data_IF_871718402132
#
_entry.id   IF_871718402132
#
_cell.length_a   1.000
_cell.length_b   1.000
_cell.length_c   1.000
_cell.angle_alpha   90.00
_cell.angle_beta   90.00
_cell.angle_gamma   90.00
#
_symmetry.space_group_name_H-M   'P 1'
#
loop_
_entity.id
_entity.type
_entity.pdbx_description
1 polymer ?
#
# COMPACT_ATOMS: atom_id res chain seq x y z
N UNK A 1 19.94 29.55 7.19
CA UNK A 1 20.84 29.33 6.09
C UNK A 1 20.57 28.43 4.77
N UNK A 2 20.55 28.97 3.85
CA UNK A 2 19.94 27.85 3.05
C UNK A 2 21.37 27.03 2.53
N UNK A 3 20.74 25.24 2.51
CA UNK A 3 21.99 24.49 2.62
C UNK A 3 22.55 24.29 1.33
N UNK A 4 24.12 24.71 1.11
CA UNK A 4 24.18 25.08 -0.27
C UNK A 4 24.83 23.63 -0.87
N UNK A 5 23.98 23.34 -2.25
CA UNK A 5 24.02 22.06 -2.96
C UNK A 5 25.27 21.68 -3.28
N UNK A 6 25.89 20.41 -2.99
CA UNK A 6 27.11 20.55 -3.34
C UNK A 6 27.09 19.66 -4.51
N UNK A 7 27.75 20.15 -5.74
CA UNK A 7 27.34 20.44 -6.86
C UNK A 7 28.02 18.60 -7.23
N UNK A 8 28.35 17.77 -6.40
CA UNK A 8 28.82 16.12 -6.52
C UNK A 8 27.23 15.78 -6.39
N UNK A 9 26.28 15.79 -5.65
CA UNK A 9 24.84 15.05 -5.52
C UNK A 9 24.15 16.04 -6.01
N UNK A 10 23.61 15.61 -7.56
CA UNK A 10 22.31 16.70 -7.82
C UNK A 10 21.25 16.33 -7.15
N UNK A 11 20.61 17.29 -6.93
CA UNK A 11 19.34 17.30 -6.42
C UNK A 11 18.02 16.74 -7.59
N UNK A 12 17.73 15.60 -7.06
CA UNK A 12 16.51 15.15 -8.14
C UNK A 12 15.13 14.90 -7.65
N UNK A 13 14.88 15.57 -6.61
CA UNK A 13 13.61 16.24 -6.24
C UNK A 13 12.49 16.53 -7.21
N UNK A 14 12.92 17.37 -7.93
CA UNK A 14 11.88 17.26 -9.37
C UNK A 14 11.77 16.15 -10.34
N UNK A 15 12.74 15.21 -10.44
CA UNK A 15 12.29 14.41 -11.20
C UNK A 15 11.92 13.28 -10.45
N UNK A 16 12.32 12.74 -9.45
CA UNK A 16 11.07 11.82 -8.22
C UNK A 16 9.72 12.55 -8.53
N UNK A 17 9.28 14.12 -8.13
CA UNK A 17 8.32 14.32 -8.15
C UNK A 17 7.02 14.58 -9.30
N UNK A 18 8.18 14.76 -10.59
CA UNK A 18 7.78 14.53 -12.11
C UNK A 18 7.33 13.03 -12.27
N UNK A 19 8.69 12.35 -11.81
CA UNK A 19 7.64 10.58 -11.88
C UNK A 19 6.70 10.61 -11.21
N UNK A 20 6.35 10.85 -10.20
CA UNK A 20 5.02 10.70 -9.40
C UNK A 20 3.93 10.97 -9.81
N UNK A 21 3.66 12.08 -10.16
CA UNK A 21 2.72 13.06 -10.82
C UNK A 21 2.70 11.75 -12.18
N UNK A 22 3.56 11.38 -13.29
CA UNK A 22 3.45 10.80 -14.00
C UNK A 22 2.53 9.50 -13.76
N UNK A 23 3.02 9.02 -12.55
CA UNK A 23 2.26 7.73 -12.21
C UNK A 23 0.95 7.85 -11.61
N UNK A 24 0.71 8.80 -11.12
CA UNK A 24 -0.78 9.58 -11.11
C UNK A 24 -1.62 9.16 -11.65
N UNK A 25 -0.80 9.58 -12.92
CA UNK A 25 -1.47 10.29 -14.41
C UNK A 25 -1.81 9.24 -15.15
N UNK A 26 -0.81 8.37 -15.25
CA UNK A 26 -0.57 7.30 -16.77
C UNK A 26 -0.60 5.75 -16.44
N UNK A 27 -1.48 5.56 -16.19
CA UNK A 27 -2.12 3.94 -15.52
C UNK A 27 -1.38 3.00 -16.40
N UNK A 28 -1.16 2.88 -18.01
CA UNK A 28 -0.72 2.57 -18.72
C UNK A 28 0.76 2.39 -18.96
N UNK A 29 0.99 3.42 -18.50
CA UNK A 29 2.64 3.57 -18.60
C UNK A 29 3.15 3.01 -17.26
N UNK A 30 2.68 2.15 -16.59
CA UNK A 30 3.39 1.76 -15.32
C UNK A 30 4.51 0.79 -15.02
N UNK A 31 4.34 0.15 -16.26
CA UNK A 31 5.77 -0.66 -16.70
C UNK A 31 6.43 -0.01 -17.08
N UNK A 32 6.46 1.00 -18.07
CA UNK A 32 7.44 1.90 -18.47
C UNK A 32 8.65 2.53 -17.43
N UNK A 33 7.64 2.91 -16.55
CA UNK A 33 8.26 3.79 -15.47
C UNK A 33 9.00 3.05 -13.92
N UNK A 34 8.85 1.49 -14.00
CA UNK A 34 9.31 0.53 -13.45
C UNK A 34 10.74 0.61 -14.26
N UNK A 35 10.62 0.21 -15.53
CA UNK A 35 11.63 0.17 -16.97
C UNK A 35 12.99 0.94 -16.53
N UNK A 36 12.34 2.55 -16.41
CA UNK A 36 12.91 3.67 -16.87
C UNK A 36 13.73 3.63 -15.27
N UNK A 37 13.13 3.60 -13.65
CA UNK A 37 13.92 3.50 -12.70
C UNK A 37 15.22 2.69 -12.31
N UNK A 38 14.73 1.63 -13.34
CA UNK A 38 15.67 0.42 -13.83
C UNK A 38 16.90 0.96 -14.03
N UNK A 39 16.37 1.55 -15.44
CA UNK A 39 18.02 2.13 -16.32
C UNK A 39 17.91 3.11 -15.65
N UNK A 40 17.69 3.75 -14.92
CA UNK A 40 18.59 5.04 -13.67
C UNK A 40 19.34 3.98 -12.92
N UNK A 41 19.38 3.33 -12.69
CA UNK A 41 20.36 2.64 -12.12
C UNK A 41 22.12 2.32 -12.78
N UNK A 42 21.73 2.36 -14.17
CA UNK A 42 22.71 1.74 -15.04
C UNK A 42 23.74 3.22 -15.41
N UNK A 43 23.32 4.11 -15.11
CA UNK A 43 23.47 5.33 -14.83
C UNK A 43 25.18 5.72 -14.60
N UNK A 44 26.11 6.11 -15.30
CA UNK A 44 27.43 6.16 -14.66
C UNK A 44 27.60 6.63 -12.81
N UNK A 45 28.08 6.15 -12.44
CA UNK A 45 27.67 6.70 -10.90
C UNK A 45 28.81 6.62 -10.11
N UNK A 46 29.91 7.39 -10.01
CA UNK A 46 31.09 7.76 -9.64
C UNK A 46 30.74 7.98 -7.95
N UNK A 47 29.80 8.39 -7.54
CA UNK A 47 29.52 8.68 -5.73
C UNK A 47 28.53 7.02 -5.64
N UNK A 48 28.20 6.20 -6.54
CA UNK A 48 27.29 5.24 -6.02
C UNK A 48 25.56 5.60 -6.15
N UNK A 49 25.31 7.11 -6.16
CA UNK A 49 23.80 7.66 -6.05
C UNK A 49 23.09 7.22 -6.94
N UNK A 50 23.37 6.75 -8.42
CA UNK A 50 22.41 6.32 -9.50
C UNK A 50 21.99 4.90 -9.14
N UNK A 51 23.17 4.23 -8.56
CA UNK A 51 22.84 2.29 -8.06
C UNK A 51 22.39 2.12 -6.93
N UNK A 52 22.33 3.18 -6.20
CA UNK A 52 21.24 3.21 -4.74
C UNK A 52 20.21 4.21 -5.16
N UNK A 53 19.71 4.89 -5.41
CA UNK A 53 18.72 6.01 -5.31
C UNK A 53 18.56 6.29 -4.21
N UNK A 54 18.67 6.86 -2.84
CA UNK A 54 18.41 7.11 -2.08
C UNK A 54 17.45 7.92 -1.72
N UNK A 55 17.78 9.16 -2.44
CA UNK A 55 16.63 10.26 -2.79
C UNK A 55 15.25 9.76 -3.42
N UNK A 56 15.17 8.67 -4.22
CA UNK A 56 13.93 8.03 -4.56
C UNK A 56 13.36 6.92 -3.46
N UNK A 57 13.66 6.54 -2.64
CA UNK A 57 13.41 5.68 -1.47
C UNK A 57 12.74 6.94 -0.58
N UNK A 58 13.41 7.89 -0.72
CA UNK A 58 13.28 9.05 0.67
C UNK A 58 11.59 9.57 -0.08
N UNK A 59 11.74 10.30 -1.36
CA UNK A 59 10.91 10.93 -1.98
C UNK A 59 9.61 9.83 -1.76
N UNK A 60 10.06 8.49 -2.17
CA UNK A 60 8.66 7.67 -2.27
C UNK A 60 8.30 6.99 -0.80
N UNK A 61 8.99 7.20 0.20
CA UNK A 61 8.25 7.04 1.19
C UNK A 61 7.14 8.06 2.18
N UNK A 62 7.91 9.51 1.33
CA UNK A 62 6.92 10.80 2.31
C UNK A 62 5.49 11.07 1.57
N UNK A 63 6.16 11.01 -0.19
CA UNK A 63 4.87 11.09 -1.07
C UNK A 63 4.24 10.06 -2.41
N UNK A 64 5.05 8.73 -1.97
CA UNK A 64 4.98 8.12 -3.59
C UNK A 64 4.13 6.66 -2.91
N UNK A 65 4.29 7.11 -1.42
CA UNK A 65 3.06 5.47 -0.99
C UNK A 65 2.14 6.19 0.33
N UNK A 66 0.81 6.25 -0.53
CA UNK A 66 -0.46 6.55 0.25
C UNK A 66 -1.76 5.76 0.57
N UNK A 67 -2.13 5.70 1.43
CA UNK A 67 -3.69 4.46 1.64
C UNK A 67 -4.42 5.49 2.14
N UNK A 68 -4.52 6.84 1.84
CA UNK A 68 -5.95 7.74 2.52
C UNK A 68 -6.75 7.38 1.76
N UNK A 69 -7.78 7.41 2.18
CA UNK A 69 -9.49 7.50 2.34
C UNK A 69 -9.78 9.11 2.08
N UNK A 70 -10.19 9.13 0.99
CA UNK A 70 -10.97 10.57 0.01
C UNK A 70 -12.45 10.06 0.63
N UNK A 71 -12.65 11.33 1.24
CA UNK A 71 -14.69 11.43 1.76
C UNK A 71 -15.13 12.10 0.79
N UNK A 72 -16.18 11.57 0.66
CA UNK A 72 -17.66 11.93 -0.35
C UNK A 72 -17.54 13.27 -1.37
N UNK A 73 -16.79 14.36 -0.69
CA UNK A 73 -17.13 15.61 -0.83
C UNK A 73 -15.65 16.14 -1.59
N UNK A 74 -14.57 15.30 -1.64
CA UNK A 74 -13.06 15.40 -2.05
C UNK A 74 -13.34 15.65 -3.57
N UNK A 75 -12.94 16.78 -4.82
CA UNK A 75 -12.44 16.88 -5.61
C UNK A 75 -12.09 15.73 -6.15
N UNK A 76 -12.32 14.81 -7.66
CA UNK A 76 -11.79 14.43 -8.21
C UNK A 76 -11.27 13.36 -7.12
N UNK A 77 -11.88 12.69 -6.58
CA UNK A 77 -11.83 11.45 -5.57
C UNK A 77 -11.59 10.06 -6.59
N UNK A 78 -12.45 9.92 -7.50
CA UNK A 78 -11.87 8.36 -7.73
C UNK A 78 -10.76 8.21 -8.92
N UNK A 79 -10.29 9.69 -9.33
CA UNK A 79 -9.09 9.81 -10.00
C UNK A 79 -7.74 10.06 -9.24
N UNK A 80 -7.75 10.22 -8.03
CA UNK A 80 -7.33 10.10 -6.44
C UNK A 80 -6.88 8.44 -5.79
N UNK A 81 -7.94 7.99 -6.05
CA UNK A 81 -7.87 6.38 -5.75
C UNK A 81 -7.11 5.73 -6.44
N UNK A 82 -7.30 6.09 -7.91
CA UNK A 82 -6.66 5.60 -9.16
C UNK A 82 -5.40 5.67 -9.04
N UNK A 83 -5.08 7.03 -8.61
CA UNK A 83 -3.47 7.34 -8.43
C UNK A 83 -2.69 6.53 -7.55
N UNK A 84 -3.23 6.15 -5.97
CA UNK A 84 -3.21 4.91 -5.02
C UNK A 84 -2.81 4.07 -5.44
N UNK A 85 -3.94 3.39 -6.65
CA UNK A 85 -3.41 1.75 -7.00
C UNK A 85 -2.43 1.96 -8.55
N UNK A 86 -2.01 3.08 -9.05
CA UNK A 86 -0.93 3.09 -9.45
C UNK A 86 0.10 3.34 -8.61
N UNK A 87 0.37 3.94 -8.06
CA UNK A 87 1.43 4.32 -6.89
C UNK A 87 1.92 2.60 -6.24
N UNK A 88 0.76 1.48 -5.61
CA UNK A 88 1.09 0.39 -5.12
C UNK A 88 1.13 -0.59 -6.52
N UNK A 89 0.86 -0.50 -7.45
CA UNK A 89 1.20 -1.31 -8.92
C UNK A 89 2.88 -1.07 -8.78
N UNK A 90 2.88 0.09 -9.09
CA UNK A 90 4.58 0.92 -9.23
C UNK A 90 5.93 -0.15 -8.35
N UNK A 91 5.02 0.76 -6.82
CA UNK A 91 5.93 -0.32 -5.87
C UNK A 91 6.06 -1.73 -6.28
N UNK A 92 5.36 -2.50 -6.30
CA UNK A 92 4.72 -3.57 -6.33
C UNK A 92 5.53 -4.49 -7.72
N UNK A 93 5.77 -3.67 -8.60
CA UNK A 93 6.38 -4.39 -9.99
C UNK A 93 8.27 -3.82 -10.01
N UNK A 94 8.08 -2.79 -8.90
CA UNK A 94 9.79 -2.68 -8.52
C UNK A 94 10.32 -3.65 -7.63
N UNK A 95 9.46 -4.60 -6.87
CA UNK A 95 10.04 -5.18 -5.91
C UNK A 95 10.17 -6.80 -6.63
N UNK A 96 9.69 -6.60 -8.00
CA UNK A 96 10.05 -8.07 -8.72
C UNK A 96 11.35 -8.46 -9.24
N UNK A 97 11.90 -7.14 -9.21
CA UNK A 97 13.36 -6.97 -9.91
C UNK A 97 14.76 -7.21 -8.66
N UNK A 98 13.56 -7.48 -7.69
CA UNK A 98 14.95 -7.32 -6.03
C UNK A 98 15.96 -8.12 -6.37
N UNK A 99 16.26 -9.33 -7.37
CA UNK A 99 17.37 -10.31 -7.47
C UNK A 99 18.20 -9.60 -8.57
N UNK A 100 18.17 -8.53 -9.22
CA UNK A 100 18.70 -7.78 -9.88
C UNK A 100 19.12 -6.75 -9.49
N UNK A 101 18.33 -5.69 -8.69
CA UNK A 101 18.00 -4.57 -8.14
C UNK A 101 17.79 -4.51 -6.70
N UNK A 102 18.22 -4.83 -5.91
CA UNK A 102 17.67 -4.86 -4.42
C UNK A 102 17.36 -3.95 -3.86
N UNK A 103 18.15 -2.45 -4.13
CA UNK A 103 18.04 -1.51 -3.38
C UNK A 103 16.82 -0.82 -3.79
N UNK A 104 16.29 -1.14 -4.86
CA UNK A 104 14.40 -0.88 -5.34
C UNK A 104 13.83 -1.31 -4.98
N UNK A 105 14.10 -2.45 -3.91
CA UNK A 105 12.74 -3.33 -3.13
C UNK A 105 12.08 -2.86 -2.28
N UNK A 106 10.60 -2.63 -2.96
CA UNK A 106 9.69 -2.30 -1.87
C UNK A 106 9.08 -3.18 -1.38
N UNK A 107 9.31 -4.64 -1.02
CA UNK A 107 8.29 -5.11 -0.15
C UNK A 107 8.23 -5.60 1.01
N UNK A 108 9.05 -4.70 1.99
CA UNK A 108 8.48 -3.79 3.20
C UNK A 108 7.19 -3.40 3.30
N UNK A 109 6.90 -2.11 1.92
CA UNK A 109 5.59 -1.29 2.36
C UNK A 109 4.52 -2.34 2.61
N UNK A 110 4.42 -3.56 1.43
CA UNK A 110 2.95 -4.72 1.73
C UNK A 110 2.94 -4.69 2.78
N UNK A 111 3.64 -5.04 4.02
CA UNK A 111 3.15 -5.21 5.39
C UNK A 111 2.63 -4.51 5.51
N UNK A 112 2.55 -2.70 5.49
CA UNK A 112 1.46 -1.84 5.85
C UNK A 112 0.65 -2.10 5.46
N UNK A 113 0.29 -2.29 3.95
CA UNK A 113 -0.78 -2.32 3.32
C UNK A 113 -1.48 -3.29 3.58
N UNK A 114 -1.46 -4.40 3.70
CA UNK A 114 -2.11 -5.52 4.49
C UNK A 114 -2.34 -5.60 5.56
N UNK A 115 -1.88 -4.97 6.76
CA UNK A 115 -2.41 -4.25 7.92
C UNK A 115 -3.16 -2.82 7.69
N UNK A 116 -3.34 -2.07 7.10
CA UNK A 116 -4.31 -1.46 7.06
C UNK A 116 -5.48 -1.68 6.03
N UNK A 117 -5.60 -2.64 5.39
CA UNK A 117 -6.85 -3.23 4.92
C UNK A 117 -7.31 -4.24 6.02
N UNK A 118 -6.52 -5.70 5.99
CA UNK A 118 -6.68 -7.00 6.64
C UNK A 118 -6.97 -6.31 8.50
N UNK A 119 -6.29 -5.92 8.81
CA UNK A 119 -6.16 -5.86 10.40
C UNK A 119 -6.69 -4.81 10.87
N UNK A 120 -6.48 -3.38 10.43
CA UNK A 120 -6.62 -2.10 11.34
C UNK A 120 -8.66 -2.15 11.15
N UNK A 121 -9.42 -2.18 12.04
CA UNK A 121 -11.05 -1.93 11.38
C UNK A 121 -11.49 -0.84 13.02
N UNK A 122 -11.25 0.52 12.46
CA UNK A 122 -11.40 1.69 12.92
C UNK A 122 -13.00 2.10 13.07
N UNK A 123 -13.64 1.24 12.00
CA UNK A 123 -14.61 1.39 11.29
C UNK A 123 -15.69 0.93 12.29
N UNK A 124 -15.15 -0.13 13.40
CA UNK A 124 -16.13 -1.14 14.46
C UNK A 124 -16.13 -0.60 15.72
N UNK A 125 -15.31 0.70 16.22
CA UNK A 125 -15.62 1.53 17.00
C UNK A 125 -16.87 2.16 16.58
N UNK A 126 -17.23 2.12 18.16
CA UNK A 126 -18.71 2.99 18.11
C UNK A 126 -18.01 4.20 19.60
N UNK A 127 -17.36 4.64 19.86
CA UNK A 127 -16.67 6.01 20.77
C UNK A 127 -15.38 6.21 20.40
N UNK A 128 -15.45 7.47 19.91
CA UNK A 128 -14.62 8.41 19.53
C UNK A 128 -13.86 9.27 20.44
N UNK A 129 -13.42 9.55 21.35
CA UNK A 129 -13.16 10.61 22.19
C UNK A 129 -12.58 11.43 21.48
N UNK A 130 -11.68 11.89 20.60
CA UNK A 130 -11.20 12.47 19.90
C UNK A 130 -12.25 12.86 19.20
N UNK A 131 -13.09 12.51 18.55
CA UNK A 131 -14.11 13.56 17.76
C UNK A 131 -15.31 14.21 18.37
N UNK A 132 -15.21 13.50 20.00
CA UNK A 132 -16.09 14.54 21.19
C UNK A 132 -15.10 15.58 21.89
N UNK A 133 -13.92 15.54 21.56
CA UNK A 133 -13.15 16.67 22.13
C UNK A 133 -13.47 18.27 21.40
N UNK A 134 -13.71 17.54 20.19
CA UNK A 134 -14.19 19.12 19.35
C UNK A 134 -15.19 19.41 19.63
N UNK A 135 -15.97 19.06 20.05
CA UNK A 135 -17.92 19.43 20.85
C UNK A 135 -17.16 20.77 22.05
N UNK A 136 -17.48 21.97 21.56
CA UNK A 136 -17.62 23.07 22.79
C UNK A 136 -19.44 23.36 22.96
N UNK A 137 -20.31 23.20 24.30
CA UNK A 137 -21.79 23.69 24.38
C UNK A 137 -21.40 24.97 23.78
N UNK A 138 -20.60 25.72 24.15
CA UNK A 138 -20.51 27.48 23.77
C UNK A 138 -20.27 27.76 22.32
N UNK A 139 -19.60 27.07 21.53
CA UNK A 139 -19.35 27.58 19.88
C UNK A 139 -20.65 27.60 19.48
N UNK A 140 -21.17 28.65 18.82
CA UNK A 140 -22.13 29.13 18.26
C UNK A 140 -22.26 28.41 17.21
N UNK A 141 -23.48 27.95 16.48
CA UNK A 141 -23.67 27.24 15.23
C UNK A 141 -23.26 27.89 13.71
N UNK A 142 -22.98 29.14 14.09
CA UNK A 142 -22.83 29.49 13.12
C UNK A 142 -21.56 30.09 12.47
N UNK A 143 -20.77 29.97 13.71
CA UNK A 143 -19.22 29.51 13.69
C UNK A 143 -18.24 27.98 13.61
N UNK A 144 -19.31 27.58 14.21
CA UNK A 144 -19.06 26.27 13.78
C UNK A 144 -20.02 25.01 13.79
N UNK A 145 -20.42 23.89 12.68
CA UNK A 145 -21.56 23.10 12.57
C UNK A 145 -20.58 21.81 12.76
N UNK A 146 -20.47 21.78 14.35
CA UNK A 146 -20.45 20.11 15.02
C UNK A 146 -21.09 19.45 14.24
N UNK A 147 -22.19 18.83 13.82
CA UNK A 147 -22.67 17.95 13.55
C UNK A 147 -22.07 17.39 12.04
N UNK A 148 -21.92 18.63 11.03
CA UNK A 148 -21.09 18.38 10.02
C UNK A 148 -19.57 18.16 10.22
N UNK A 149 -18.86 18.34 11.28
CA UNK A 149 -17.66 18.20 11.66
C UNK A 149 -17.43 16.45 11.91
N UNK A 150 -18.63 16.02 12.97
CA UNK A 150 -18.79 14.80 13.46
C UNK A 150 -18.82 13.54 12.25
N UNK A 151 -19.85 14.23 11.52
CA UNK A 151 -20.15 13.06 9.85
C UNK A 151 -18.79 13.18 9.39
N UNK A 152 -18.39 14.26 9.01
CA UNK A 152 -17.23 14.43 7.87
C UNK A 152 -15.85 13.32 8.77
N UNK A 153 -15.51 13.44 10.28
CA UNK A 153 -14.84 12.72 10.62
C UNK A 153 -14.96 10.87 11.19
N UNK A 154 -16.34 10.87 10.76
CA UNK A 154 -16.99 9.61 10.91
C UNK A 154 -16.58 9.01 9.83
N UNK A 155 -17.05 9.42 8.56
CA UNK A 155 -17.09 9.50 7.01
C UNK A 155 -15.34 8.91 7.09
N UNK A 156 -14.24 9.65 7.70
CA UNK A 156 -12.71 9.50 7.52
C UNK A 156 -12.56 7.97 7.79
N UNK A 157 -13.25 7.20 9.01
CA UNK A 157 -13.19 5.86 9.84
C UNK A 157 -14.12 4.75 9.43
N UNK A 158 -15.03 4.88 8.62
CA UNK A 158 -16.03 4.40 7.41
C UNK A 158 -15.87 3.15 7.11
N UNK A 159 -15.83 2.02 6.82
CA UNK A 159 -16.04 0.74 6.38
C UNK A 159 -15.45 0.79 5.01
N UNK A 160 -16.20 2.01 4.53
CA UNK A 160 -16.20 2.60 2.78
C UNK A 160 -14.63 2.34 2.45
N UNK A 161 -13.89 2.81 3.58
CA UNK A 161 -12.16 2.83 3.06
C UNK A 161 -11.91 1.98 2.45
N UNK A 162 -12.28 0.90 2.48
CA UNK A 162 -11.76 -0.46 2.05
C UNK A 162 -11.62 -0.52 0.51
N UNK A 163 -12.78 0.69 -0.38
CA UNK A 163 -12.83 0.67 -1.36
C UNK A 163 -11.68 1.03 -1.81
N UNK A 164 -10.64 1.85 -1.23
CA UNK A 164 -9.25 2.78 -1.09
C UNK A 164 -8.53 1.40 -1.20
N UNK A 165 -8.39 0.53 -0.12
CA UNK A 165 -7.55 0.11 0.19
C UNK A 165 -7.21 -1.48 -0.03
N UNK A 166 -8.66 -1.85 -0.49
CA UNK A 166 -8.50 -3.44 -1.56
C UNK A 166 -7.84 -3.58 -2.10
N UNK A 167 -7.93 -2.49 -3.77
CA UNK A 167 -7.14 -2.41 -5.26
C UNK A 167 -5.88 -1.95 -4.41
N UNK A 168 -5.53 -1.15 -3.45
CA UNK A 168 -3.87 -0.98 -3.08
C UNK A 168 -3.36 -2.30 -2.93
N UNK A 169 -3.84 -3.27 -1.96
CA UNK A 169 -3.48 -4.37 -1.76
C UNK A 169 -3.47 -5.49 -2.74
N UNK A 170 -3.94 -5.36 -3.52
CA UNK A 170 -4.55 -6.29 -4.59
C UNK A 170 -3.22 -6.02 -5.42
N UNK A 171 -2.77 -5.29 -5.91
CA UNK A 171 -1.49 -4.82 -6.60
C UNK A 171 -0.46 -5.61 -5.94
N UNK A 172 0.21 -5.65 -4.21
CA UNK A 172 0.81 -6.44 -4.37
C UNK A 172 0.80 -7.77 -3.90
N UNK A 173 -0.47 -8.07 -4.12
CA UNK A 173 -0.70 -9.62 -3.67
C UNK A 173 -0.27 -10.35 -5.27
N UNK A 174 -1.11 -9.16 -6.53
CA UNK A 174 -0.87 -9.88 -8.09
C UNK A 174 0.91 -10.10 -8.29
N UNK A 175 1.51 -9.20 -7.64
CA UNK A 175 3.08 -9.01 -8.18
C UNK A 175 3.82 -9.61 -7.31
N UNK A 176 4.28 -9.48 -6.32
CA UNK A 176 4.34 -9.87 -5.16
C UNK A 176 4.46 -11.07 -3.90
N UNK A 177 2.78 -11.16 -4.39
CA UNK A 177 2.05 -12.46 -3.34
C UNK A 177 3.08 -13.44 -2.76
N UNK A 178 3.78 -13.96 -3.75
CA UNK A 178 4.34 -15.20 -3.53
C UNK A 178 5.41 -15.34 -2.71
N UNK A 179 6.31 -14.30 -2.88
CA UNK A 179 7.18 -13.66 -1.68
C UNK A 179 6.74 -13.17 -0.64
N UNK A 180 5.54 -12.66 -0.39
CA UNK A 180 5.19 -12.05 0.78
C UNK A 180 4.82 -13.19 1.33
N UNK A 181 4.10 -14.07 0.67
CA UNK A 181 3.74 -15.30 1.61
C UNK A 181 5.26 -16.12 2.20
N UNK A 182 5.91 -16.25 1.87
CA UNK A 182 7.45 -16.44 1.98
C UNK A 182 8.07 -16.09 3.17
N UNK A 183 7.88 -14.81 3.17
CA UNK A 183 8.77 -13.76 4.20
C UNK A 183 8.08 -14.28 5.73
N UNK A 184 9.22 -14.31 6.55
CA UNK A 184 9.30 -14.26 8.11
C UNK A 184 9.89 -13.51 8.75
N UNK A 185 9.49 -13.15 9.75
CA UNK A 185 10.34 -12.35 11.03
C UNK A 185 9.84 -10.88 10.87
N UNK A 186 10.52 -10.04 11.42
CA UNK A 186 10.01 -8.62 11.61
C UNK A 186 9.39 -7.73 10.50
N UNK A 187 8.32 -7.54 10.62
CA UNK A 187 7.73 -6.08 9.66
C UNK A 187 7.78 -5.14 10.00
N UNK A 188 8.58 -4.00 9.12
CA UNK A 188 8.82 -3.13 8.98
C UNK A 188 7.76 -1.66 9.06
N UNK A 189 7.21 -0.80 10.27
CA UNK A 189 6.68 0.37 10.62
C UNK A 189 5.55 -0.48 11.25
N UNK A 190 5.78 -1.75 12.24
CA UNK A 190 4.80 -2.66 13.01
C UNK A 190 5.43 -2.06 14.58
N UNK A 191 4.45 -1.53 14.92
CA UNK A 191 5.16 -0.70 16.54
C UNK A 191 3.83 -1.03 17.56
N UNK A 192 4.25 -0.95 18.81
CA UNK A 192 2.68 -1.33 19.98
C UNK A 192 1.68 -0.56 19.80
N UNK A 193 2.46 1.45 19.36
CA UNK A 193 1.22 2.23 19.53
C UNK A 193 0.06 2.23 19.04
N UNK A 194 0.69 1.42 17.88
CA UNK A 194 -0.69 1.30 16.47
C UNK A 194 -2.11 0.32 16.93
N UNK A 195 -1.72 -0.54 18.00
CA UNK A 195 -2.63 -1.70 19.06
C UNK A 195 -3.98 -0.52 19.38
N UNK A 196 -3.22 0.41 20.45
CA UNK A 196 -4.41 1.28 20.50
C UNK A 196 -5.09 1.99 20.37
N UNK A 197 -4.54 2.30 18.94
CA UNK A 197 -5.23 3.46 17.89
C UNK A 197 -5.66 2.63 16.97
N UNK A 198 -4.97 1.55 16.19
CA UNK A 198 -5.54 1.12 15.03
C UNK A 198 -6.93 -0.18 15.16
N UNK A 199 -6.72 -0.59 16.62
CA UNK A 199 -7.44 -1.62 16.54
C UNK A 199 -7.38 -2.59 16.06
N UNK A 200 -6.09 -3.44 15.75
CA UNK A 200 -5.58 -4.57 14.67
C UNK A 200 -6.69 -5.58 15.28
N UNK A 201 -7.11 -6.18 14.19
CA UNK A 201 -7.65 -7.77 14.65
C UNK A 201 -6.77 -8.87 14.50
N UNK A 202 -5.72 -8.87 14.10
CA UNK A 202 -4.52 -9.21 14.03
C UNK A 202 -4.02 -10.01 15.25
N UNK A 203 -4.13 -11.72 16.23
CA UNK A 203 -4.15 -11.12 18.12
C UNK A 203 -2.87 -11.94 17.94
N UNK A 204 -2.19 -12.98 17.00
CA UNK A 204 -1.30 -13.57 16.61
C UNK A 204 0.36 -12.67 16.64
N UNK A 205 1.64 -13.63 16.70
CA UNK A 205 2.73 -12.53 17.00
C UNK A 205 3.02 -11.76 16.07
N UNK A 206 3.34 -10.95 16.41
CA UNK A 206 4.58 -9.84 15.47
C UNK A 206 4.82 -10.53 14.24
N UNK A 207 5.18 -9.58 12.99
CA UNK A 207 6.05 -9.41 11.78
C UNK A 207 5.21 -10.54 10.73
N UNK A 208 5.64 -11.41 9.53
CA UNK A 208 5.68 -12.36 8.52
C UNK A 208 5.32 -13.48 9.01
N UNK A 209 4.57 -14.03 8.78
CA UNK A 209 4.29 -15.72 9.14
C UNK A 209 3.19 -16.13 8.12
N UNK A 210 2.73 -17.45 8.13
CA UNK A 210 2.18 -17.93 7.43
C UNK A 210 0.83 -17.94 7.87
N UNK A 211 0.56 -18.18 9.23
CA UNK A 211 -0.47 -17.84 9.93
C UNK A 211 -1.32 -16.66 9.89
N UNK A 212 -0.30 -15.77 9.74
CA UNK A 212 -0.50 -13.81 9.33
C UNK A 212 -1.55 -13.93 8.12
N UNK A 213 -0.34 -14.20 7.31
CA UNK A 213 -1.32 -14.63 5.83
C UNK A 213 -2.53 -15.50 5.62
N UNK A 214 -2.55 -16.08 6.53
CA UNK A 214 -3.83 -17.08 6.23
C UNK A 214 -5.10 -16.18 6.94
N UNK A 215 -4.38 -15.31 7.90
CA UNK A 215 -5.71 -14.41 8.26
C UNK A 215 -5.88 -13.00 7.32
N UNK A 216 -5.21 -12.70 6.62
CA UNK A 216 -5.67 -11.77 5.76
C UNK A 216 -6.07 -12.45 4.48
N UNK A 217 -5.91 -13.41 4.31
CA UNK A 217 -6.77 -14.40 3.34
C UNK A 217 -8.63 -14.48 3.43
N UNK A 218 -8.23 -14.89 5.20
CA UNK A 218 -9.65 -14.58 5.52
C UNK A 218 -10.46 -13.42 5.83
N UNK A 219 -9.51 -12.48 5.84
CA UNK A 219 -10.24 -11.09 6.01
C UNK A 219 -10.36 -10.39 4.66
N UNK A 220 -9.95 -11.09 3.56
CA UNK A 220 -10.88 -10.62 2.15
C UNK A 220 -12.00 -11.51 1.54
N UNK A 221 -12.33 -12.80 2.00
CA UNK A 221 -13.04 -13.84 2.57
C UNK A 221 -14.32 -12.67 2.75
N UNK A 222 -13.88 -12.03 4.01
CA UNK A 222 -15.31 -11.80 5.00
C UNK A 222 -15.42 -10.17 4.33
N UNK A 223 -14.34 -9.56 3.19
CA UNK A 223 -14.69 -8.25 2.75
C UNK A 223 -15.85 -8.49 1.43
N UNK A 224 -15.73 -10.09 0.72
CA UNK A 224 -16.58 -10.22 0.01
C UNK A 224 -18.50 -10.13 0.16
N UNK A 225 -18.64 -10.42 1.31
CA UNK A 225 -19.56 -9.95 2.35
C UNK A 225 -20.53 -8.95 2.66
N UNK A 226 -19.29 -8.33 2.92
CA UNK A 226 -19.48 -6.48 2.94
C UNK A 226 -20.52 -5.71 1.94
N UNK A 227 -21.61 -5.31 2.37
CA UNK A 227 -22.32 -4.66 1.57
C UNK A 227 -22.48 -3.92 1.57
N UNK A 228 -21.77 -2.15 2.63
CA UNK A 228 -21.05 -1.22 2.45
C UNK A 228 -20.15 -0.99 1.16
N UNK A 229 -19.41 -1.98 1.03
CA UNK A 229 -18.18 -1.85 -0.46
C UNK A 229 -18.87 -1.78 -1.20
N UNK A 230 -18.11 -1.89 -2.38
CA UNK A 230 -18.74 -1.54 -3.81
C UNK A 230 -18.69 -3.15 -4.85
N UNK A 231 -19.26 -3.43 -5.93
CA UNK A 231 -19.45 -4.59 -6.08
C UNK A 231 -17.70 -4.94 -6.77
N UNK A 232 -17.41 -4.34 -7.44
CA UNK A 232 -16.06 -3.95 -7.72
C UNK A 232 -15.23 -4.87 -6.82
N UNK A 233 -15.14 -3.69 -5.68
CA UNK A 233 -14.47 -3.96 -4.62
C UNK A 233 -14.42 -5.57 -4.31
N UNK A 234 -15.61 -5.79 -3.69
CA UNK A 234 -16.32 -7.60 -3.59
C UNK A 234 -15.28 -8.15 -4.34
N UNK A 235 -15.95 -8.10 -5.80
CA UNK A 235 -15.13 -8.93 -6.60
C UNK A 235 -13.57 -8.56 -6.07
N UNK A 236 -12.85 -7.63 -6.53
CA UNK A 236 -11.47 -7.77 -6.04
C UNK A 236 -10.94 -7.99 -4.75
N UNK A 237 -11.94 -8.39 -3.93
CA UNK A 237 -11.14 -9.00 -2.04
C UNK A 237 -11.22 -10.39 -2.72
N UNK A 238 -12.64 -10.98 -3.61
CA UNK A 238 -12.49 -12.52 -3.75
C UNK A 238 -11.64 -12.91 -5.01
N UNK A 239 -10.98 -12.14 -5.63
CA UNK A 239 -9.53 -12.90 -6.58
C UNK A 239 -8.54 -12.80 -6.12
N UNK A 240 -8.89 -11.72 -4.39
CA UNK A 240 -7.31 -11.84 -3.55
C UNK A 240 -7.30 -12.73 -2.72
N UNK A 241 -8.54 -13.22 -2.39
CA UNK A 241 -9.01 -14.36 -1.62
C UNK A 241 -8.14 -16.08 -2.18
N UNK A 242 -8.56 -15.97 -3.31
CA UNK A 242 -8.45 -16.93 -4.66
C UNK A 242 -6.93 -17.54 -4.66
N UNK A 243 -6.29 -16.25 -4.80
CA UNK A 243 -4.50 -15.78 -5.51
C UNK A 243 -4.57 -16.35 -3.76
N UNK A 244 -4.61 -16.10 -2.88
CA UNK A 244 -3.93 -16.10 -1.80
C UNK A 244 -3.90 -17.38 -1.28
N UNK A 245 -5.22 -18.41 -1.55
CA UNK A 245 -5.32 -19.89 -1.25
C UNK A 245 -4.46 -20.76 -2.73
N UNK A 246 -4.17 -20.29 -3.70
CA UNK A 246 -3.62 -20.81 -4.75
C UNK A 246 -1.92 -20.42 -4.64
N UNK A 247 -1.62 -19.22 -3.58
CA UNK A 247 -0.04 -19.26 -2.98
C UNK A 247 -0.15 -20.33 -1.92
N UNK A 248 -0.94 -19.93 -1.02
CA UNK A 248 -0.63 -21.27 0.27
C UNK A 248 -0.86 -22.92 -0.62
N UNK A 249 -1.56 -23.30 -1.39
CA UNK A 249 -1.44 -24.32 -1.73
C UNK A 249 -0.34 -25.45 -2.72
N UNK A 250 0.76 -23.80 -2.62
CA UNK A 250 1.91 -24.16 -3.26
C UNK A 250 1.55 -24.00 -5.00
N UNK A 251 0.52 -23.16 -5.77
CA UNK A 251 0.56 -22.80 -7.23
C UNK A 251 1.41 -22.44 -7.51
N UNK A 252 2.05 -22.70 -8.55
CA UNK A 252 2.84 -22.19 -9.84
C UNK A 252 4.38 -22.71 -9.99
N UNK A 253 4.82 -24.05 -9.47
CA UNK A 253 6.30 -24.03 -10.03
C UNK A 253 6.30 -25.58 -9.80
N UNK A 254 5.37 -26.31 -10.11
CA UNK A 254 5.87 -27.83 -10.33
C UNK A 254 5.24 -28.79 -11.24
N UNK A 255 5.03 -28.04 -12.52
CA UNK A 255 4.96 -28.43 -13.82
C UNK A 255 5.42 -28.77 -14.85
N UNK A 256 6.64 -27.77 -14.81
CA UNK A 256 7.77 -27.17 -15.78
C UNK A 256 8.92 -28.21 -15.78
N UNK A 257 9.64 -29.21 -14.79
CA UNK A 257 10.26 -29.45 -15.07
C UNK A 257 10.66 -31.24 -15.50
N UNK A 258 9.77 -31.70 -15.37
CA UNK A 258 9.58 -33.19 -15.53
C UNK A 258 9.19 -33.39 -16.95
N UNK A 259 9.01 -32.76 -17.77
CA UNK A 259 8.84 -32.98 -19.16
C UNK A 259 9.79 -32.88 -20.37
N UNK A 260 11.67 -32.54 -19.97
CA UNK A 260 12.11 -32.42 -20.23
C UNK A 260 13.40 -33.38 -20.04
N UNK A 261 13.01 -34.59 -19.62
CA UNK A 261 14.07 -35.51 -18.94
C UNK A 261 13.48 -36.68 -19.91
N UNK A 262 12.84 -36.85 -20.91
CA UNK A 262 12.05 -38.28 -21.20
C UNK A 262 12.67 -38.13 -22.81
N UNK A 263 13.25 -37.42 -23.52
CA UNK A 263 13.58 -37.54 -24.80
C UNK A 263 14.90 -37.27 -24.95
N UNK A 264 16.20 -38.34 -24.54
CA UNK A 264 17.37 -38.37 -24.80
C UNK A 264 17.72 -40.29 -24.66
#
# INVERSE_FOLDING_TARGET
MANEQDPRWPDCTLLWRTLCRAVDSFTELNDRFVEFVVELQKLPDGDHVFAILPQFNNHWTEFGYTMTYYVSDEPERDRKHQAQVNHHAFCAKLSTHHQVHPELDQIQRAGFTFRSTCEFAPWERTHFPEIEEWYDPDDDPADFDWPARRDLELERVNIKMLNAKIPAAAQWLQHVGRRLYDMQGNMTGEHDWQTAVLNPKWTGAKGYSKERFVFWRERFEWMTKVTALEKETQKLAQECADKMKEIENGGGYAQNINNTKSKL
#
